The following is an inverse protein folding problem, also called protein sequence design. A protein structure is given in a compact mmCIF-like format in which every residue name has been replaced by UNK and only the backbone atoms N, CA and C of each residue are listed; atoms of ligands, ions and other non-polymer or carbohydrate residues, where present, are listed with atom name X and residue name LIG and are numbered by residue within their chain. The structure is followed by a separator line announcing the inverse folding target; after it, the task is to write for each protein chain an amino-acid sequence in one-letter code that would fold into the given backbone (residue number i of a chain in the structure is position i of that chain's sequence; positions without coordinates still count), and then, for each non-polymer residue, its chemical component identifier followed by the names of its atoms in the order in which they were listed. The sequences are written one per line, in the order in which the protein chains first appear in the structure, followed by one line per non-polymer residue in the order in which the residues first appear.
data_IF_151917565808
#
_entry.id   IF_151917565808
#
_cell.length_a   1.000
_cell.length_b   1.000
_cell.length_c   1.000
_cell.angle_alpha   90.00
_cell.angle_beta   90.00
_cell.angle_gamma   90.00
#
_symmetry.space_group_name_H-M   'P 1'
#
loop_
_entity.id
_entity.type
_entity.pdbx_description
1 polymer ?
#
# COMPACT_ATOMS: atom_id res chain seq x y z
N UNK A 1 -15.91 -3.51 -23.57
CA UNK A 1 -15.08 -4.34 -22.54
C UNK A 1 -15.77 -5.66 -22.12
N UNK A 2 -15.48 -6.71 -22.75
CA UNK A 2 -16.26 -8.25 -22.04
C UNK A 2 -15.87 -8.43 -20.73
N UNK A 3 -17.07 -8.76 -20.28
CA UNK A 3 -16.77 -9.70 -18.80
C UNK A 3 -15.83 -10.55 -18.35
N UNK A 4 -15.71 -11.30 -19.34
CA UNK A 4 -14.10 -12.19 -19.21
C UNK A 4 -13.00 -11.68 -19.16
N UNK A 5 -12.31 -10.60 -19.78
CA UNK A 5 -11.55 -10.18 -19.43
C UNK A 5 -11.10 -9.66 -17.74
N UNK A 6 -11.59 -8.90 -17.19
CA UNK A 6 -11.75 -8.93 -16.37
C UNK A 6 -11.47 -9.67 -14.86
N UNK A 7 -12.31 -10.55 -15.33
CA UNK A 7 -12.44 -11.90 -14.44
C UNK A 7 -10.79 -12.97 -14.52
N UNK A 8 -10.41 -12.74 -15.88
CA UNK A 8 -8.69 -13.15 -16.06
C UNK A 8 -7.59 -12.42 -15.29
N UNK A 9 -8.01 -11.35 -15.56
CA UNK A 9 -6.97 -9.86 -14.69
C UNK A 9 -6.94 -10.54 -13.33
N UNK A 10 -8.42 -10.55 -12.92
CA UNK A 10 -8.67 -11.15 -11.24
C UNK A 10 -8.03 -12.51 -10.62
N UNK A 11 -8.09 -13.05 -11.71
CA UNK A 11 -6.85 -14.95 -11.67
C UNK A 11 -5.40 -14.69 -11.72
N UNK A 12 -4.98 -13.47 -12.53
CA UNK A 12 -3.17 -13.44 -12.78
C UNK A 12 -3.37 -12.88 -11.58
N UNK A 13 -3.39 -11.80 -11.44
CA UNK A 13 -3.46 -10.84 -10.00
C UNK A 13 -3.46 -11.98 -8.12
N UNK A 14 -4.63 -12.76 -8.19
CA UNK A 14 -4.45 -13.46 -7.39
C UNK A 14 -3.35 -13.83 -7.29
N UNK A 15 -2.18 -14.90 -8.11
CA UNK A 15 -1.16 -15.38 -7.91
C UNK A 15 0.07 -14.56 -8.01
N UNK A 16 -0.69 -13.31 -7.71
CA UNK A 16 1.01 -12.64 -6.77
C UNK A 16 0.28 -12.53 -5.24
N UNK A 17 -0.65 -12.88 -4.91
CA UNK A 17 -0.91 -12.95 -3.62
C UNK A 17 -1.72 -11.49 -3.16
N UNK A 18 -1.83 -11.36 -1.84
CA UNK A 18 -2.72 -10.48 -0.60
C UNK A 18 -1.23 -9.26 -1.10
N UNK A 19 -2.41 -7.97 -1.64
CA UNK A 19 -1.31 -7.00 -1.42
C UNK A 19 -2.62 -5.28 -0.90
N UNK A 20 -1.90 -4.42 -0.04
CA UNK A 20 -2.48 -3.42 -0.06
C UNK A 20 -1.79 -1.91 -0.84
N UNK A 21 -2.60 -1.46 -1.22
CA UNK A 21 -2.53 0.12 -2.04
C UNK A 21 -3.26 1.17 -1.32
N UNK A 22 -2.21 1.60 -1.02
CA UNK A 22 -1.99 2.86 0.11
C UNK A 22 -0.89 3.34 1.07
N UNK A 23 -0.05 3.87 1.79
CA UNK A 23 0.84 4.04 2.16
C UNK A 23 0.58 3.41 4.15
N UNK A 24 1.84 2.95 4.35
CA UNK A 24 2.26 2.73 5.89
C UNK A 24 3.00 3.37 6.30
N UNK A 25 2.02 4.55 7.83
CA UNK A 25 2.47 5.50 8.45
C UNK A 25 2.61 5.14 9.84
N UNK A 26 4.06 5.10 10.52
CA UNK A 26 4.17 5.13 12.55
C UNK A 26 4.20 6.48 12.65
N UNK A 27 3.58 6.92 13.83
CA UNK A 27 3.46 7.86 14.64
C UNK A 27 4.01 6.96 15.94
N UNK A 28 5.09 8.33 16.72
CA UNK A 28 5.10 8.25 17.93
C UNK A 28 4.17 8.97 18.74
N UNK A 29 3.51 8.53 19.43
CA UNK A 29 2.66 8.99 20.67
C UNK A 29 3.32 9.15 22.17
N UNK A 30 3.24 9.83 22.96
CA UNK A 30 3.90 10.24 24.47
C UNK A 30 2.45 9.53 25.17
N UNK A 31 3.23 8.44 26.20
CA UNK A 31 1.57 8.07 26.91
C UNK A 31 1.69 8.88 28.09
N UNK A 32 2.10 10.19 28.01
CA UNK A 32 2.12 11.40 29.49
C UNK A 32 2.83 10.34 30.92
N UNK A 33 3.09 9.52 31.04
CA UNK A 33 3.97 8.67 31.79
C UNK A 33 5.72 9.11 31.71
N UNK A 34 6.32 9.14 32.47
CA UNK A 34 7.31 9.62 32.86
C UNK A 34 8.32 7.57 32.30
N UNK A 35 8.28 7.73 31.33
CA UNK A 35 8.18 6.02 30.24
C UNK A 35 9.90 6.03 29.76
N UNK A 36 10.88 5.25 30.03
CA UNK A 36 11.82 4.83 29.20
C UNK A 36 11.61 5.07 27.87
N UNK A 37 10.80 4.48 27.17
CA UNK A 37 10.76 4.26 25.77
C UNK A 37 9.83 5.48 25.37
N UNK A 38 9.39 6.34 26.14
CA UNK A 38 8.90 7.74 25.89
C UNK A 38 10.39 9.24 26.25
N UNK A 39 11.14 8.59 26.47
CA UNK A 39 12.43 9.03 26.70
C UNK A 39 13.53 8.76 25.50
N UNK A 40 13.77 7.95 25.20
CA UNK A 40 14.13 7.26 24.36
C UNK A 40 13.99 7.52 22.64
N UNK A 41 12.84 6.95 22.51
CA UNK A 41 12.31 7.44 21.09
C UNK A 41 11.48 8.36 20.75
N UNK A 42 11.23 9.06 22.06
CA UNK A 42 10.00 10.63 21.51
C UNK A 42 8.67 9.97 21.80
N UNK A 43 8.49 8.96 21.42
CA UNK A 43 7.21 8.00 21.94
C UNK A 43 6.52 6.66 21.58
N UNK A 44 5.57 6.18 22.17
CA UNK A 44 5.15 4.51 21.79
C UNK A 44 5.20 4.88 20.47
N UNK A 45 5.53 3.90 19.40
CA UNK A 45 5.15 3.51 18.27
C UNK A 45 3.03 2.89 17.67
N UNK A 46 2.63 4.11 17.07
CA UNK A 46 0.97 3.08 16.62
C UNK A 46 1.68 3.38 14.61
N UNK A 47 1.36 2.38 14.72
CA UNK A 47 1.06 2.36 13.11
C UNK A 47 -0.28 2.54 12.48
N UNK A 48 -0.06 3.14 11.20
CA UNK A 48 -1.51 3.28 10.56
C UNK A 48 -1.34 3.18 9.15
N UNK A 49 -2.41 2.50 8.24
CA UNK A 49 -2.66 1.68 6.74
C UNK A 49 -3.83 3.45 6.48
N UNK A 50 -2.78 3.91 5.32
CA UNK A 50 -3.49 5.23 5.06
C UNK A 50 -4.27 4.33 3.21
N UNK A 51 -5.47 4.89 3.26
CA UNK A 51 -5.98 4.83 1.91
C UNK A 51 -6.91 5.38 0.92
N UNK A 52 -6.88 5.60 -0.12
CA UNK A 52 -8.28 6.22 -0.89
C UNK A 52 -8.87 5.49 -1.32
N UNK A 53 -10.43 5.32 -1.14
CA UNK A 53 -11.35 4.80 -1.36
C UNK A 53 -13.08 6.13 -1.79
N UNK A 54 -12.93 5.76 -3.11
CA UNK A 54 -14.23 6.78 -3.09
C UNK A 54 -14.13 8.37 -3.40
N UNK A 55 -12.83 9.03 -3.63
CA UNK A 55 -12.60 10.42 -3.27
C UNK A 55 -11.93 10.75 -1.80
N UNK A 56 -12.30 9.82 -0.80
CA UNK A 56 -11.81 9.82 0.64
C UNK A 56 -10.94 9.12 1.16
N UNK A 57 -9.99 9.64 1.97
CA UNK A 57 -8.71 9.37 2.94
C UNK A 57 -9.14 8.61 4.17
N UNK A 58 -8.85 7.56 3.87
CA UNK A 58 -9.29 6.18 5.07
C UNK A 58 -7.90 6.21 6.03
N UNK A 59 -8.09 5.67 7.38
CA UNK A 59 -6.92 5.41 8.00
C UNK A 59 -7.47 4.14 8.91
N UNK A 60 -6.57 3.23 8.84
CA UNK A 60 -6.69 1.97 9.96
C UNK A 60 -5.78 1.70 10.75
N UNK A 61 -5.81 1.79 12.14
CA UNK A 61 -4.40 1.31 13.23
C UNK A 61 -4.49 -0.47 12.59
N UNK A 62 -3.01 -0.09 12.83
CA UNK A 62 -2.56 -1.77 12.54
C UNK A 62 -1.79 -1.88 14.10
N UNK A 63 -2.31 -3.05 14.36
CA UNK A 63 -1.73 -3.74 15.64
C UNK A 63 -0.79 -4.06 15.26
N UNK A 64 0.61 -3.76 16.72
CA UNK A 64 1.91 -4.54 16.14
C UNK A 64 2.59 -5.23 15.58
N UNK A 65 1.65 -6.52 15.84
CA UNK A 65 1.84 -7.86 16.13
C UNK A 65 1.24 -8.20 14.10
N UNK A 66 0.96 -7.08 13.59
CA UNK A 66 0.57 -7.25 12.09
C UNK A 66 1.54 -6.22 10.83
N UNK A 67 2.37 -5.45 11.60
CA UNK A 67 2.84 -4.45 11.15
C UNK A 67 3.78 -4.45 9.98
N UNK A 68 4.61 -5.81 10.26
CA UNK A 68 5.22 -6.40 9.19
C UNK A 68 4.38 -7.15 7.76
N UNK A 69 3.58 -7.58 8.40
CA UNK A 69 2.83 -8.64 7.24
C UNK A 69 1.88 -7.29 6.21
N UNK A 70 1.58 -6.04 7.34
CA UNK A 70 1.37 -4.66 6.53
C UNK A 70 2.32 -4.22 5.73
N UNK A 71 3.20 -4.44 5.94
CA UNK A 71 4.65 -3.72 5.15
C UNK A 71 4.95 -4.72 4.08
N UNK A 72 5.07 -5.93 4.37
CA UNK A 72 5.07 -7.07 3.35
C UNK A 72 4.15 -6.81 2.04
N UNK A 73 2.65 -6.93 2.59
CA UNK A 73 1.72 -6.38 1.43
C UNK A 73 1.48 -5.02 1.14
N UNK A 74 2.01 -4.05 1.72
CA UNK A 74 2.48 -2.70 1.16
C UNK A 74 3.63 -2.68 -0.23
N UNK A 75 5.00 -3.72 0.23
CA UNK A 75 5.51 -3.93 -1.09
C UNK A 75 5.41 -4.37 -1.73
N UNK A 76 4.67 -5.88 -1.94
CA UNK A 76 4.03 -6.31 -3.16
C UNK A 76 3.39 -5.60 -4.11
N UNK A 77 2.27 -4.27 -3.65
CA UNK A 77 1.67 -3.89 -4.09
C UNK A 77 2.51 -2.28 -4.55
N UNK A 78 3.49 -2.06 -4.33
CA UNK A 78 4.80 -1.24 -4.56
C UNK A 78 5.10 -2.05 -6.26
N UNK A 79 5.74 -2.79 -5.77
CA UNK A 79 5.97 -3.66 -6.96
C UNK A 79 5.26 -3.77 -8.36
N UNK A 80 4.30 -4.22 -7.96
CA UNK A 80 2.81 -4.22 -8.98
C UNK A 80 2.61 -2.69 -9.51
N UNK A 81 2.92 -1.66 -9.01
CA UNK A 81 2.62 -0.62 -9.49
C UNK A 81 3.65 -0.09 -10.55
N UNK A 82 4.40 -0.33 -10.09
CA UNK A 82 5.96 -0.12 -11.17
C UNK A 82 5.52 -0.94 -12.05
N UNK A 83 5.53 -2.19 -12.14
CA UNK A 83 4.91 -2.66 -13.44
C UNK A 83 3.63 -2.48 -13.90
N UNK A 84 2.46 -1.83 -13.84
CA UNK A 84 1.94 -0.82 -14.51
C UNK A 84 2.22 0.09 -14.56
N UNK A 85 3.20 1.32 -14.03
CA UNK A 85 3.90 2.47 -14.72
C UNK A 85 4.63 1.82 -15.96
N UNK A 86 5.04 1.05 -15.84
CA UNK A 86 6.24 0.76 -17.08
C UNK A 86 5.11 0.48 -18.28
N UNK A 87 4.19 -0.40 -17.96
CA UNK A 87 3.24 -1.11 -19.08
C UNK A 87 2.47 0.25 -19.47
N UNK A 88 2.11 1.26 -18.88
CA UNK A 88 1.61 1.85 -19.11
C UNK A 88 2.61 2.90 -20.04
N UNK A 89 3.84 3.56 -19.31
CA UNK A 89 4.61 4.29 -20.78
C UNK A 89 4.90 3.50 -22.03
N UNK A 90 5.20 2.28 -21.96
CA UNK A 90 5.43 1.23 -23.02
C UNK A 90 4.22 1.76 -24.19
N UNK A 91 2.59 1.76 -23.64
CA UNK A 91 1.71 1.68 -24.62
C UNK A 91 1.23 2.87 -25.01
N UNK A 92 1.72 4.00 -23.95
CA UNK A 92 2.12 4.99 -24.40
C UNK A 92 3.06 6.08 -25.27
N UNK A 93 4.00 5.32 -25.61
CA UNK A 93 4.77 5.44 -26.51
C UNK A 93 4.64 4.89 -28.01
N UNK A 94 3.72 4.02 -27.45
CA UNK A 94 3.77 3.04 -29.17
C UNK A 94 2.12 3.99 -29.56
N UNK A 95 1.39 4.48 -28.42
CA UNK A 95 0.12 5.59 -29.28
C UNK A 95 1.08 6.66 -29.86
N UNK A 96 2.13 7.45 -29.44
CA UNK A 96 2.44 8.39 -29.26
C UNK A 96 3.32 8.01 -31.02
N UNK A 97 3.71 7.06 -31.27
CA UNK A 97 4.41 6.77 -32.24
C UNK A 97 4.20 6.50 -33.59
N UNK A 98 2.63 5.89 -33.33
CA UNK A 98 1.37 5.85 -34.28
C UNK A 98 1.58 6.90 -34.74
N UNK A 99 1.93 7.36 -36.58
CA UNK A 99 1.15 7.88 -37.61
C UNK A 99 0.14 7.14 -38.20
#
# INVERSE_FOLDING_TARGET
MSKNNKETMRKILRKIGPFLKGSVSTIYKKCGKNCSTCREKGGHPATYFCYRREGKTLVVHIPSSKVDLTKEYHAKYKKLERIIEDITQDTLKKIKKGK
#
